data_IF_220856391044
#
_entry.id   IF_220856391044
#
_cell.length_a   1.000
_cell.length_b   1.000
_cell.length_c   1.000
_cell.angle_alpha   90.00
_cell.angle_beta   90.00
_cell.angle_gamma   90.00
#
_symmetry.space_group_name_H-M   'P 1'
#
loop_
_entity.id
_entity.type
_entity.pdbx_description
1 polymer ?
#
# COMPACT_ATOMS: atom_id res chain seq x y z
N UNK A 1 -26.82 13.81 -15.55
CA UNK A 1 -25.13 13.73 -14.78
C UNK A 1 -24.46 14.34 -15.42
N UNK A 2 -24.25 14.70 -16.74
CA UNK A 2 -23.27 15.42 -17.46
C UNK A 2 -22.35 16.72 -16.49
N UNK A 3 -22.87 17.73 -15.84
CA UNK A 3 -22.92 18.42 -14.96
C UNK A 3 -21.83 18.32 -13.64
N UNK A 4 -21.88 17.24 -12.61
CA UNK A 4 -20.78 17.02 -12.18
C UNK A 4 -19.49 16.54 -12.65
N UNK A 5 -19.60 15.97 -13.34
CA UNK A 5 -17.96 15.97 -14.45
C UNK A 5 -17.75 16.77 -14.92
N UNK A 6 -18.18 17.83 -15.36
CA UNK A 6 -17.84 19.21 -15.56
C UNK A 6 -16.87 20.36 -14.67
N UNK A 7 -18.07 19.96 -13.31
CA UNK A 7 -17.55 20.99 -11.99
C UNK A 7 -16.61 20.13 -11.75
N UNK A 8 -16.30 18.99 -11.49
CA UNK A 8 -14.76 18.36 -11.32
C UNK A 8 -13.50 18.61 -12.28
N UNK A 9 -14.01 18.68 -13.60
CA UNK A 9 -13.24 18.81 -14.29
C UNK A 9 -12.87 20.40 -14.27
N UNK A 10 -13.60 21.36 -13.99
CA UNK A 10 -12.97 22.64 -13.82
C UNK A 10 -12.44 22.97 -12.78
N UNK A 11 -12.33 21.80 -11.54
CA UNK A 11 -12.07 22.23 -10.16
C UNK A 11 -9.96 22.27 -11.08
N UNK A 12 -9.17 23.04 -10.44
CA UNK A 12 -7.98 22.74 -10.65
C UNK A 12 -7.45 22.80 -9.06
N UNK A 13 -7.48 21.85 -8.63
CA UNK A 13 -6.81 21.58 -7.09
C UNK A 13 -5.12 21.79 -6.96
N UNK A 14 -4.88 22.71 -6.60
CA UNK A 14 -3.32 22.98 -6.04
C UNK A 14 -2.96 21.72 -5.59
N UNK A 15 -2.15 21.05 -6.56
CA UNK A 15 -0.97 19.71 -6.16
C UNK A 15 0.08 19.78 -5.19
N UNK A 16 0.11 19.99 -3.95
CA UNK A 16 0.68 20.00 -2.94
C UNK A 16 2.01 18.65 -2.55
N UNK A 17 3.07 19.31 -3.09
CA UNK A 17 4.15 17.94 -2.75
C UNK A 17 4.31 17.68 -1.61
N UNK A 18 3.69 16.91 -1.09
CA UNK A 18 3.31 16.73 0.69
C UNK A 18 5.17 15.85 0.90
N UNK A 19 5.68 15.04 0.03
CA UNK A 19 6.90 14.28 0.03
C UNK A 19 7.79 15.75 0.05
N UNK A 20 7.92 16.30 -0.68
CA UNK A 20 9.14 17.47 -1.05
C UNK A 20 8.94 18.60 0.01
N UNK A 21 7.93 18.39 0.63
CA UNK A 21 7.70 19.65 1.96
C UNK A 21 8.03 19.00 3.40
N UNK A 22 7.51 17.93 3.47
CA UNK A 22 7.63 17.02 4.62
C UNK A 22 8.72 16.10 4.95
N UNK A 23 9.03 15.68 3.81
CA UNK A 23 10.26 14.25 4.07
C UNK A 23 11.71 14.85 5.09
N UNK A 24 11.59 14.10 6.14
CA UNK A 24 12.53 13.92 6.84
C UNK A 24 12.24 15.09 7.69
N UNK A 25 11.01 15.35 7.86
CA UNK A 25 10.52 16.30 9.02
C UNK A 25 9.66 15.52 10.41
N UNK A 26 8.95 14.23 9.80
CA UNK A 26 7.91 13.33 10.16
C UNK A 26 7.54 12.37 9.50
N UNK A 27 6.56 11.61 10.37
CA UNK A 27 6.61 9.98 10.06
C UNK A 27 5.53 9.99 9.04
N UNK A 28 5.66 9.54 8.25
CA UNK A 28 4.30 9.33 6.94
C UNK A 28 3.53 7.68 7.77
N UNK A 29 2.12 7.49 7.63
CA UNK A 29 1.22 6.57 7.58
C UNK A 29 1.27 6.33 6.10
N UNK A 30 1.66 5.13 5.74
CA UNK A 30 1.11 4.71 3.95
C UNK A 30 -0.01 3.59 4.71
N UNK A 31 -1.14 3.20 3.75
CA UNK A 31 -2.15 2.46 3.65
C UNK A 31 -1.78 1.15 2.89
N UNK A 32 -1.71 0.56 3.52
CA UNK A 32 -0.74 -1.24 2.64
C UNK A 32 -1.82 -1.89 1.92
N UNK A 33 -3.34 -1.44 1.45
CA UNK A 33 -4.20 -1.93 0.85
C UNK A 33 -4.12 -1.01 -0.10
N UNK A 34 -4.27 0.33 0.15
CA UNK A 34 -4.00 1.17 -0.92
C UNK A 34 -2.64 1.18 -1.60
N UNK A 35 -1.65 1.24 -1.01
CA UNK A 35 -0.34 0.67 -1.72
C UNK A 35 -0.22 -0.27 -2.80
N UNK A 36 -0.55 -1.36 -2.37
CA UNK A 36 -0.67 -2.76 -3.26
C UNK A 36 -1.80 -2.35 -4.46
N UNK A 37 -3.03 -2.11 -4.09
CA UNK A 37 -3.49 -1.68 -5.41
C UNK A 37 -3.16 -1.08 -6.42
N UNK A 38 -2.61 0.64 -5.75
CA UNK A 38 -1.98 1.56 -6.65
C UNK A 38 -0.95 1.06 -7.40
N UNK A 39 0.03 0.30 -6.73
CA UNK A 39 1.26 -0.94 -7.69
C UNK A 39 0.82 -1.52 -8.57
N UNK A 40 -0.03 -2.62 -8.36
CA UNK A 40 -0.32 -3.41 -9.01
C UNK A 40 -1.34 -2.55 -10.58
N UNK A 41 -2.08 -1.57 -10.03
CA UNK A 41 -2.78 -0.64 -11.57
C UNK A 41 -1.31 0.07 -12.12
N UNK A 42 -0.68 0.74 -11.47
CA UNK A 42 0.55 1.81 -12.14
C UNK A 42 1.79 0.64 -12.86
N UNK A 43 2.16 -0.52 -12.44
CA UNK A 43 3.12 -1.18 -13.14
C UNK A 43 2.69 -2.30 -13.97
N UNK A 44 0.67 -2.15 -14.17
CA UNK A 44 0.07 -2.98 -14.81
C UNK A 44 0.48 -4.70 -14.60
N UNK A 45 0.92 -5.42 -13.19
CA UNK A 45 0.98 -6.46 -13.46
C UNK A 45 0.01 -7.60 -13.76
N UNK A 46 0.28 -8.29 -14.31
CA UNK A 46 -0.75 -9.69 -14.64
C UNK A 46 -1.32 -10.61 -13.59
N UNK A 47 -2.00 -10.59 -13.15
CA UNK A 47 -2.86 -11.12 -12.24
C UNK A 47 -3.91 -12.35 -12.96
N UNK A 48 -4.34 -11.88 -13.96
CA UNK A 48 -4.89 -13.20 -14.88
C UNK A 48 -4.16 -14.33 -15.13
N UNK A 49 -3.62 -13.82 -15.83
CA UNK A 49 -2.35 -15.33 -17.23
C UNK A 49 -1.50 -15.54 -15.87
N UNK A 50 -0.35 -14.68 -16.09
CA UNK A 50 0.97 -15.32 -14.86
C UNK A 50 0.77 -14.92 -13.81
N UNK A 51 -0.07 -14.72 -12.67
CA UNK A 51 -0.33 -14.41 -11.36
C UNK A 51 1.39 -13.87 -11.30
N UNK A 52 1.67 -12.49 -11.26
CA UNK A 52 3.09 -12.65 -11.93
C UNK A 52 3.44 -11.56 -10.11
N UNK A 53 3.46 -12.31 -9.14
CA UNK A 53 3.24 -12.15 -7.74
C UNK A 53 4.64 -11.41 -7.59
N UNK A 54 6.11 -11.83 -8.18
CA UNK A 54 7.85 -10.92 -7.81
C UNK A 54 7.19 -10.07 -8.63
N UNK A 55 6.48 -9.84 -9.64
CA UNK A 55 6.18 -8.34 -10.16
C UNK A 55 5.69 -7.21 -9.35
N UNK A 56 4.84 -7.98 -8.82
CA UNK A 56 3.74 -7.00 -7.39
C UNK A 56 4.81 -6.81 -6.50
N UNK A 57 5.71 -7.40 -6.17
CA UNK A 57 6.25 -7.53 -4.87
C UNK A 57 7.76 -6.47 -5.37
N UNK A 58 8.20 -6.75 -6.36
CA UNK A 58 9.15 -5.15 -7.01
C UNK A 58 8.41 -3.91 -7.27
N UNK A 59 7.46 -3.92 -7.86
CA UNK A 59 6.86 -2.72 -7.51
C UNK A 59 6.79 -1.70 -6.79
N UNK A 60 6.05 -2.54 -5.47
CA UNK A 60 6.62 -2.19 -4.49
C UNK A 60 7.34 -1.57 -3.17
N UNK A 61 8.08 -2.53 -3.83
CA UNK A 61 9.53 -2.40 -3.19
C UNK A 61 10.12 -1.29 -3.92
N UNK A 62 10.08 -0.78 -5.31
CA UNK A 62 10.40 0.00 -6.22
C UNK A 62 9.90 1.37 -5.44
N UNK A 63 8.47 1.31 -5.04
CA UNK A 63 8.06 2.88 -5.08
C UNK A 63 8.37 3.00 -3.64
N UNK A 64 8.55 2.08 -2.34
CA UNK A 64 8.79 2.64 -1.05
C UNK A 64 10.68 3.02 -1.37
N UNK A 65 11.10 2.68 -2.19
CA UNK A 65 12.87 2.83 -1.92
C UNK A 65 12.65 4.71 -2.54
N UNK A 66 11.98 4.73 -3.63
CA UNK A 66 12.11 5.87 -4.10
C UNK A 66 11.21 6.95 -3.21
N UNK A 67 10.30 6.63 -2.23
CA UNK A 67 10.53 7.35 -0.83
C UNK A 67 11.30 7.34 -0.07
N UNK A 68 11.93 6.18 0.17
CA UNK A 68 13.61 6.52 0.76
C UNK A 68 14.25 7.28 0.31
N UNK A 69 14.62 7.32 -0.85
CA UNK A 69 15.22 8.21 -1.32
C UNK A 69 15.76 9.66 -1.29
N UNK A 70 13.95 9.98 -1.32
CA UNK A 70 13.57 11.32 -0.91
C UNK A 70 13.75 11.85 0.95
N UNK A 71 14.22 10.55 1.59
CA UNK A 71 14.09 11.02 2.53
C UNK A 71 13.15 10.70 4.03
N UNK A 72 11.76 10.53 3.44
CA UNK A 72 10.45 9.97 3.94
C UNK A 72 10.56 8.94 4.51
N UNK A 73 10.58 8.85 6.12
CA UNK A 73 10.31 7.89 7.00
C UNK A 73 8.53 7.88 7.21
N UNK A 74 8.39 6.86 7.25
CA UNK A 74 7.21 6.08 6.97
C UNK A 74 7.00 4.61 7.95
N UNK A 75 5.53 4.55 7.80
CA UNK A 75 5.28 2.80 8.26
C UNK A 75 4.33 2.68 7.67
N UNK A 76 3.95 1.57 6.90
CA UNK A 76 3.20 0.66 6.56
C UNK A 76 1.84 -0.16 7.21
N UNK A 77 0.85 0.70 7.00
CA UNK A 77 -0.69 0.08 7.83
C UNK A 77 -1.24 -0.78 7.45
N UNK A 78 -1.20 -2.44 7.50
CA UNK A 78 -2.50 -3.19 7.07
C UNK A 78 -3.99 -3.27 7.97
N UNK A 79 -4.50 -3.25 7.79
CA UNK A 79 -6.01 -3.45 7.94
C UNK A 79 -6.39 -4.59 7.79
N UNK A 80 -6.92 -5.60 8.89
CA UNK A 80 -7.67 -6.41 8.57
C UNK A 80 -9.10 -6.31 7.79
N UNK A 81 -9.44 -5.46 8.42
CA UNK A 81 -11.22 -5.29 8.07
C UNK A 81 -11.07 -4.67 6.89
N UNK A 82 -9.94 -4.33 6.16
CA UNK A 82 -10.41 -3.29 4.58
C UNK A 82 -9.21 -4.46 3.86
N UNK A 83 -9.15 -5.82 3.89
CA UNK A 83 -8.07 -6.54 3.13
C UNK A 83 -8.91 -6.91 1.57
N UNK A 84 -10.38 -6.73 1.57
CA UNK A 84 -10.81 -6.34 0.26
C UNK A 84 -10.50 -4.95 -0.65
N UNK A 85 -10.20 -4.28 0.07
CA UNK A 85 -9.95 -2.62 -0.28
C UNK A 85 -8.53 -3.16 -1.53
N UNK A 86 -7.70 -3.89 -1.69
CA UNK A 86 -7.05 -4.40 -2.39
C UNK A 86 -7.18 -5.18 -3.47
N UNK A 87 -8.53 -5.64 -3.65
CA UNK A 87 -9.09 -5.76 -4.71
C UNK A 87 -10.15 -5.32 -5.56
N UNK A 88 -9.43 -5.09 -6.74
CA UNK A 88 -10.56 -4.11 -7.96
C UNK A 88 -11.83 -4.37 -7.89
N UNK A 89 -12.92 -3.79 -8.02
CA UNK A 89 -14.33 -4.37 -7.73
C UNK A 89 -14.89 -5.03 -9.00
N UNK A 90 -14.22 -4.90 -10.29
CA UNK A 90 -14.39 -5.33 -11.50
C UNK A 90 -14.19 -7.06 -11.24
N UNK A 91 -13.30 -7.36 -10.02
CA UNK A 91 -12.66 -8.81 -9.59
C UNK A 91 -13.53 -9.61 -8.22
N UNK A 92 -14.00 -8.67 -7.70
CA UNK A 92 -14.84 -9.09 -6.06
C UNK A 92 -15.80 -9.90 -6.76
N UNK A 93 -16.52 -10.29 -7.65
CA UNK A 93 -17.23 -11.31 -8.40
C UNK A 93 -16.43 -12.34 -8.55
N UNK A 94 -15.10 -12.78 -8.83
CA UNK A 94 -14.15 -13.68 -9.33
C UNK A 94 -13.49 -14.49 -7.89
N UNK A 95 -13.71 -15.49 -7.35
CA UNK A 95 -13.72 -15.81 -6.16
C UNK A 95 -12.02 -16.31 -6.10
N UNK A 96 -11.81 -17.27 -7.44
CA UNK A 96 -10.29 -17.28 -8.18
C UNK A 96 -9.46 -16.22 -7.87
N UNK A 97 -10.20 -15.08 -8.89
CA UNK A 97 -8.59 -14.19 -8.77
C UNK A 97 -8.93 -13.37 -7.53
N UNK A 98 -9.91 -13.52 -6.93
CA UNK A 98 -10.10 -12.61 -5.35
C UNK A 98 -8.79 -13.29 -4.50
N UNK A 99 -8.67 -14.68 -4.59
CA UNK A 99 -7.49 -15.65 -3.56
C UNK A 99 -6.14 -14.78 -4.08
N UNK A 100 -5.86 -14.48 -5.28
CA UNK A 100 -4.32 -14.42 -6.27
C UNK A 100 -4.33 -12.99 -5.18
N UNK A 101 -5.17 -11.95 -5.11
CA UNK A 101 -5.00 -10.64 -4.28
C UNK A 101 -5.03 -10.90 -3.02
N UNK A 102 -5.55 -11.43 -2.78
CA UNK A 102 -5.38 -12.16 -1.04
C UNK A 102 -3.92 -12.64 -0.75
N UNK A 103 -3.07 -13.60 -1.46
CA UNK A 103 -2.31 -14.16 -1.55
C UNK A 103 -1.27 -13.17 -1.97
N UNK A 104 -1.24 -12.29 -2.54
CA UNK A 104 -0.22 -11.24 -2.82
C UNK A 104 0.41 -10.16 -1.46
N UNK A 105 -1.44 -9.83 -1.09
CA UNK A 105 -1.21 -9.19 0.43
C UNK A 105 -0.54 -9.98 1.71
N UNK A 106 -0.65 -10.99 1.69
CA UNK A 106 -0.27 -12.03 2.54
C UNK A 106 1.47 -12.45 2.21
N UNK A 107 1.99 -12.59 1.37
CA UNK A 107 3.12 -12.63 1.42
C UNK A 107 3.64 -11.23 1.12
N UNK A 108 3.21 -10.28 1.20
CA UNK A 108 3.71 -8.72 0.88
C UNK A 108 4.04 -8.94 2.54
N UNK A 109 2.38 -8.89 3.13
CA UNK A 109 2.97 -8.71 4.49
C UNK A 109 3.88 -9.50 5.42
N UNK A 110 4.02 -10.58 5.11
CA UNK A 110 5.15 -12.03 5.46
C UNK A 110 6.61 -11.09 4.81
N UNK A 111 6.65 -10.97 3.92
CA UNK A 111 8.02 -10.51 2.92
C UNK A 111 8.90 -8.99 3.90
N UNK A 112 7.84 -8.32 4.18
CA UNK A 112 7.82 -7.15 5.10
C UNK A 112 8.19 -6.76 6.05
N UNK A 113 7.20 -8.17 7.39
CA UNK A 113 7.11 -7.96 8.65
C UNK A 113 8.99 -8.92 8.80
N UNK A 114 9.83 -9.21 8.33
CA UNK A 114 11.13 -9.60 8.75
C UNK A 114 11.26 -10.75 10.08
N UNK A 115 12.21 -10.96 9.85
CA UNK A 115 12.06 -12.00 11.22
C UNK A 115 12.21 -10.74 12.70
N UNK A 116 11.32 -11.34 13.57
CA UNK A 116 11.26 -10.17 14.84
C UNK A 116 12.48 -10.76 15.45
N UNK A 117 13.63 -9.44 15.52
CA UNK A 117 14.42 -9.58 17.00
C UNK A 117 13.82 -9.18 17.64
N UNK A 118 13.18 -10.66 18.77
CA UNK A 118 12.71 -10.43 20.18
C UNK A 118 13.48 -9.81 21.01
N UNK A 119 13.94 -8.09 21.61
CA UNK A 119 14.80 -7.72 22.38
C UNK A 119 15.38 -6.59 21.57
N UNK A 120 14.87 -5.17 22.63
CA UNK A 120 15.46 -3.91 22.57
C UNK A 120 16.21 -3.19 20.90
N UNK A 121 15.46 -1.81 21.01
CA UNK A 121 15.69 -1.08 20.26
C UNK A 121 15.48 -0.89 18.97
N UNK A 122 15.06 -0.02 18.56
CA UNK A 122 14.64 0.45 17.05
C UNK A 122 15.57 0.80 16.15
N UNK A 123 15.87 -0.60 15.37
CA UNK A 123 17.01 -0.40 14.23
C UNK A 123 17.13 0.99 13.41
N UNK A 124 17.57 1.79 12.97
CA UNK A 124 18.01 3.02 11.67
C UNK A 124 17.61 2.42 10.51
N UNK A 125 17.51 1.44 10.05
CA UNK A 125 17.28 0.66 8.94
C UNK A 125 15.84 0.49 9.03
N UNK A 126 14.76 2.06 8.88
CA UNK A 126 13.53 1.98 9.02
C UNK A 126 12.77 0.86 8.08
N UNK A 127 11.81 -0.29 8.91
CA UNK A 127 10.46 -0.65 8.48
C UNK A 127 9.66 -1.10 9.60
N UNK A 128 8.92 -0.08 9.92
CA UNK A 128 7.91 -0.79 11.18
C UNK A 128 6.73 -0.76 11.13
N UNK A 129 5.97 -1.75 11.81
CA UNK A 129 4.91 -2.59 11.47
C UNK A 129 3.84 -2.14 12.58
N UNK A 130 2.47 -2.25 12.62
CA UNK A 130 1.83 -2.23 13.55
C UNK A 130 0.00 -2.86 13.43
N UNK A 131 0.27 -4.03 13.84
CA UNK A 131 -1.11 -4.71 13.56
C UNK A 131 -2.42 -4.38 14.33
N UNK A 132 -3.60 -3.32 13.56
CA UNK A 132 -4.46 -3.35 14.31
C UNK A 132 -5.76 -4.46 14.22
N UNK A 133 -5.20 -5.65 15.34
CA UNK A 133 -6.63 -6.27 15.22
C UNK A 133 -7.45 -6.38 16.59
N UNK A 134 -8.42 -5.76 16.51
CA UNK A 134 -9.64 -5.98 17.56
C UNK A 134 -9.13 -6.20 19.06
N UNK A 135 -9.12 -5.21 19.92
CA UNK A 135 -9.76 -4.40 20.74
C UNK A 135 -9.36 -2.86 21.08
N UNK A 136 -9.74 -2.23 20.64
CA UNK A 136 -10.15 -0.76 21.13
C UNK A 136 -11.63 -0.15 20.95
N UNK A 137 -12.43 -0.54 22.01
CA UNK A 137 -13.98 0.02 22.12
C UNK A 137 -14.34 -0.93 22.84
N UNK A 138 -14.25 -0.97 24.27
CA UNK A 138 -15.16 -1.54 25.05
C UNK A 138 -14.72 -0.47 26.37
#
# INVERSE_FOLDING_TARGET
MAQFGQWQASLHPIRVDVVGDFAGRGVFAIHGEALLTYCLESSRVDFDYGFQLLHAIHAVETFLVKLKERRCIFNLLWFGKEADVCIPGNIRIDSAKTSKYRLARAVLIQHFAGPTVSGGEPSPAGFSYVFLSKKMWA
#
